data_IF_260309005594
#
_entry.id   IF_260309005594
#
_cell.length_a   1.000
_cell.length_b   1.000
_cell.length_c   1.000
_cell.angle_alpha   90.00
_cell.angle_beta   90.00
_cell.angle_gamma   90.00
#
_symmetry.space_group_name_H-M   'P 1'
#
loop_
_entity.id
_entity.type
_entity.pdbx_description
1 polymer ?
#
# COMPACT_ATOMS: atom_id res chain seq x y z
N UNK A 1 35.15 -72.42 -37.14
CA UNK A 1 35.59 -71.45 -35.81
C UNK A 1 35.55 -70.36 -36.46
N UNK A 2 34.48 -69.38 -37.14
CA UNK A 2 34.25 -68.22 -36.98
C UNK A 2 32.85 -67.43 -36.28
N UNK A 3 33.76 -67.01 -35.14
CA UNK A 3 32.66 -66.26 -33.87
C UNK A 3 32.45 -65.17 -34.71
N UNK A 4 31.15 -64.58 -34.61
CA UNK A 4 30.27 -63.40 -34.96
C UNK A 4 30.43 -62.47 -33.66
N UNK A 5 31.45 -61.66 -34.15
CA UNK A 5 31.74 -60.15 -32.93
C UNK A 5 30.49 -59.17 -33.29
N UNK A 6 29.19 -59.34 -33.21
CA UNK A 6 28.84 -57.76 -32.36
C UNK A 6 28.83 -56.70 -33.42
N UNK A 7 27.41 -56.75 -33.86
CA UNK A 7 26.76 -55.60 -34.48
C UNK A 7 26.34 -54.40 -33.23
N UNK A 8 26.93 -53.82 -32.94
CA UNK A 8 26.06 -52.43 -32.46
C UNK A 8 26.07 -50.97 -33.56
N UNK A 9 24.81 -51.01 -33.75
CA UNK A 9 24.09 -49.99 -34.45
C UNK A 9 24.11 -48.59 -33.79
N UNK A 10 24.67 -47.83 -34.39
CA UNK A 10 24.55 -46.30 -33.87
C UNK A 10 23.31 -45.85 -33.94
N UNK A 11 22.35 -45.44 -32.64
CA UNK A 11 21.25 -45.03 -32.41
C UNK A 11 21.65 -43.58 -32.70
N UNK A 12 20.81 -42.89 -33.90
CA UNK A 12 21.02 -41.69 -33.80
C UNK A 12 20.35 -40.91 -32.42
N UNK A 13 20.95 -40.53 -31.48
CA UNK A 13 20.88 -39.41 -30.90
C UNK A 13 20.21 -38.22 -31.91
N UNK A 14 18.52 -37.77 -32.37
CA UNK A 14 18.06 -36.71 -32.02
C UNK A 14 17.74 -35.71 -30.84
N UNK A 15 18.07 -35.12 -30.37
CA UNK A 15 17.95 -34.41 -29.25
C UNK A 15 16.69 -33.99 -28.87
N UNK A 16 15.77 -34.93 -28.50
CA UNK A 16 14.88 -34.65 -28.03
C UNK A 16 15.11 -34.01 -26.69
N UNK A 17 14.88 -32.60 -26.60
CA UNK A 17 14.78 -31.60 -25.98
C UNK A 17 12.99 -32.00 -24.86
N UNK A 18 14.06 -32.55 -23.72
CA UNK A 18 12.91 -33.28 -22.21
C UNK A 18 12.78 -31.97 -21.81
N UNK A 19 11.77 -31.25 -22.62
CA UNK A 19 10.96 -29.55 -21.92
C UNK A 19 10.58 -30.48 -20.50
N UNK A 20 10.99 -30.10 -19.61
CA UNK A 20 10.16 -30.35 -18.19
C UNK A 20 8.68 -30.26 -18.44
N UNK A 21 7.57 -30.85 -17.65
CA UNK A 21 6.28 -31.00 -17.57
C UNK A 21 5.70 -29.42 -17.14
N UNK A 22 6.74 -28.43 -15.87
CA UNK A 22 6.25 -27.44 -15.51
C UNK A 22 6.69 -26.15 -16.66
N UNK A 23 7.91 -26.70 -17.45
CA UNK A 23 8.25 -25.51 -18.92
C UNK A 23 7.25 -25.77 -19.56
N UNK A 24 6.67 -27.09 -20.06
CA UNK A 24 5.59 -26.96 -21.05
C UNK A 24 4.72 -26.55 -20.53
N UNK A 25 3.84 -26.70 -19.27
CA UNK A 25 2.99 -25.75 -18.87
C UNK A 25 3.14 -24.05 -18.80
N UNK A 26 4.07 -23.89 -18.25
CA UNK A 26 4.64 -21.70 -18.69
C UNK A 26 4.21 -21.89 -20.16
N UNK A 27 4.90 -22.60 -20.86
CA UNK A 27 4.30 -22.08 -22.54
C UNK A 27 3.69 -22.66 -23.01
N UNK A 28 2.27 -23.30 -22.40
CA UNK A 28 0.77 -24.02 -22.32
C UNK A 28 0.21 -22.17 -22.22
N UNK A 29 0.65 -21.55 -21.22
CA UNK A 29 0.51 -20.44 -20.26
C UNK A 29 0.52 -19.29 -21.28
N UNK A 30 1.79 -19.42 -21.70
CA UNK A 30 2.12 -18.24 -22.78
C UNK A 30 1.65 -18.29 -24.06
N UNK A 31 0.92 -19.43 -24.29
CA UNK A 31 0.07 -19.53 -26.00
C UNK A 31 -1.20 -19.25 -25.87
N UNK A 32 -1.80 -18.29 -25.05
CA UNK A 32 -2.61 -17.99 -23.89
C UNK A 32 -3.28 -16.91 -24.45
N UNK A 33 -3.92 -16.46 -25.48
CA UNK A 33 -4.23 -14.81 -26.63
C UNK A 33 -4.23 -13.92 -25.52
N UNK A 34 -4.69 -13.98 -24.14
CA UNK A 34 -4.54 -12.98 -23.25
C UNK A 34 -3.54 -12.66 -22.66
N UNK A 35 -2.55 -14.01 -22.43
CA UNK A 35 -1.24 -13.62 -21.87
C UNK A 35 -0.28 -13.26 -22.75
N UNK A 36 -0.17 -13.41 -24.14
CA UNK A 36 0.62 -12.88 -25.47
C UNK A 36 -0.13 -11.56 -25.77
N UNK A 37 -1.32 -10.61 -25.56
CA UNK A 37 -2.03 -9.47 -25.60
C UNK A 37 -1.76 -8.77 -24.49
N UNK A 38 -1.11 -9.43 -22.95
CA UNK A 38 -0.61 -8.63 -22.10
C UNK A 38 1.10 -8.38 -21.57
N UNK A 39 1.43 -9.69 -22.86
CA UNK A 39 2.72 -9.19 -22.57
C UNK A 39 3.30 -8.07 -24.07
N UNK A 40 2.28 -8.16 -24.74
CA UNK A 40 2.70 -6.94 -26.17
C UNK A 40 2.38 -6.01 -25.59
N UNK A 41 1.45 -5.96 -24.63
CA UNK A 41 1.14 -4.44 -23.90
C UNK A 41 1.98 -4.32 -23.12
N UNK A 42 3.07 -4.95 -22.12
CA UNK A 42 3.99 -4.81 -21.09
C UNK A 42 4.98 -4.07 -21.80
N UNK A 43 5.96 -4.96 -22.94
CA UNK A 43 6.58 -4.54 -23.69
C UNK A 43 6.59 -3.19 -24.52
N UNK A 44 5.15 -2.84 -24.98
CA UNK A 44 5.01 -1.51 -25.39
C UNK A 44 4.91 -0.54 -24.35
N UNK A 45 3.95 -0.70 -23.28
CA UNK A 45 4.71 0.27 -22.48
C UNK A 45 6.09 0.03 -21.64
N UNK A 46 7.21 -0.46 -21.61
CA UNK A 46 8.14 -0.64 -21.57
C UNK A 46 8.86 0.86 -21.37
N UNK A 47 8.88 1.86 -22.41
CA UNK A 47 9.20 3.21 -22.31
C UNK A 47 8.54 4.02 -21.23
N UNK A 48 7.17 3.57 -21.08
CA UNK A 48 6.77 4.68 -19.47
C UNK A 48 7.42 3.67 -18.47
N UNK A 49 7.69 2.78 -18.16
CA UNK A 49 8.54 1.99 -16.97
C UNK A 49 9.95 2.88 -17.00
N UNK A 50 10.20 2.66 -17.91
CA UNK A 50 11.89 3.79 -18.38
C UNK A 50 11.56 5.22 -17.61
N UNK A 51 10.81 5.74 -17.77
CA UNK A 51 10.21 7.29 -17.39
C UNK A 51 10.16 7.11 -16.29
N UNK A 52 9.02 6.44 -15.43
CA UNK A 52 8.83 6.18 -14.13
C UNK A 52 10.02 6.27 -13.55
N UNK A 53 11.46 4.81 -13.59
CA UNK A 53 12.26 4.63 -13.44
C UNK A 53 12.89 5.69 -13.23
N UNK A 54 13.17 6.81 -14.17
CA UNK A 54 14.30 8.03 -14.53
C UNK A 54 13.64 8.99 -13.51
N UNK A 55 11.98 9.40 -13.49
CA UNK A 55 11.38 9.66 -12.21
C UNK A 55 11.85 9.51 -10.86
N UNK A 56 11.74 8.89 -10.62
CA UNK A 56 12.11 7.78 -9.30
C UNK A 56 13.74 8.00 -9.14
N UNK A 57 14.37 8.24 -10.11
CA UNK A 57 16.00 8.33 -10.33
C UNK A 57 16.45 9.68 -9.56
N UNK A 58 15.55 11.05 -10.66
CA UNK A 58 15.98 11.99 -9.98
C UNK A 58 15.22 12.25 -8.97
N UNK A 59 14.09 11.80 -8.27
CA UNK A 59 13.91 12.02 -7.38
C UNK A 59 14.80 11.25 -5.99
N UNK A 60 15.51 10.74 -6.08
CA UNK A 60 16.84 9.86 -5.86
C UNK A 60 17.83 11.35 -5.70
N UNK A 61 18.24 11.68 -6.56
CA UNK A 61 19.24 12.68 -6.86
C UNK A 61 18.54 14.10 -5.95
N UNK A 62 17.36 14.04 -6.02
CA UNK A 62 16.81 15.26 -5.78
C UNK A 62 17.69 14.86 -3.99
N UNK A 63 16.84 13.85 -3.20
CA UNK A 63 17.00 13.77 -2.11
C UNK A 63 18.52 13.47 -1.35
N UNK A 64 19.27 12.82 -2.31
CA UNK A 64 20.79 12.83 -2.30
C UNK A 64 21.25 14.24 -2.40
N UNK A 65 20.68 15.40 -3.47
CA UNK A 65 21.31 16.59 -3.24
C UNK A 65 20.74 17.42 -1.90
N UNK A 66 20.01 17.06 -1.72
CA UNK A 66 19.08 17.91 -0.48
C UNK A 66 19.80 17.65 0.49
N UNK A 67 19.68 16.21 1.06
CA UNK A 67 20.25 15.67 2.20
C UNK A 67 21.77 16.00 2.19
N UNK A 68 22.44 16.33 1.52
CA UNK A 68 24.24 16.62 1.08
C UNK A 68 24.88 18.14 1.50
N UNK A 69 23.19 18.85 1.48
CA UNK A 69 23.19 20.13 2.11
C UNK A 69 23.40 20.04 3.19
N UNK A 70 24.34 20.30 4.28
CA UNK A 70 24.11 20.35 5.92
C UNK A 70 23.43 21.78 6.18
N UNK A 71 23.39 22.51 5.14
CA UNK A 71 22.78 23.94 5.29
C UNK A 71 20.64 23.82 5.39
N UNK A 72 20.95 23.22 4.18
CA UNK A 72 19.43 22.77 4.19
C UNK A 72 18.53 21.75 5.19
N UNK A 73 19.70 20.51 5.53
CA UNK A 73 19.01 19.78 6.42
C UNK A 73 19.36 20.22 7.86
N UNK A 74 19.68 21.26 8.22
CA UNK A 74 20.01 21.97 9.35
C UNK A 74 18.37 22.83 9.93
N UNK A 75 17.90 23.57 9.17
CA UNK A 75 17.22 24.90 8.86
C UNK A 75 15.84 24.67 8.08
N UNK A 76 16.05 23.54 7.28
CA UNK A 76 14.79 22.85 6.44
C UNK A 76 13.76 22.28 7.67
N UNK A 77 15.05 21.20 8.47
CA UNK A 77 14.27 20.02 9.49
C UNK A 77 13.78 20.48 10.69
N UNK A 78 14.45 21.78 11.09
CA UNK A 78 14.26 22.38 12.13
C UNK A 78 12.87 23.36 11.83
N UNK A 79 12.87 23.90 10.61
CA UNK A 79 11.36 24.77 10.22
C UNK A 79 10.10 23.48 10.37
N UNK A 80 10.56 22.96 9.51
CA UNK A 80 9.45 21.72 9.34
C UNK A 80 8.96 21.21 10.74
N UNK A 81 10.23 20.73 11.31
CA UNK A 81 9.88 20.34 12.88
C UNK A 81 8.74 21.16 13.61
N UNK A 82 8.66 23.18 13.55
CA UNK A 82 8.02 23.95 14.18
C UNK A 82 6.45 23.84 13.60
N UNK A 83 6.52 23.62 12.33
CA UNK A 83 5.16 23.82 11.72
C UNK A 83 4.50 22.16 12.15
N UNK A 84 5.39 20.85 12.40
CA UNK A 84 4.34 19.76 12.31
C UNK A 84 4.81 19.91 13.98
N UNK A 85 5.29 20.06 14.74
CA UNK A 85 4.99 20.45 16.31
C UNK A 85 3.85 20.15 16.40
N UNK A 86 2.85 21.33 16.48
CA UNK A 86 1.71 21.27 16.72
C UNK A 86 0.89 20.09 16.43
N UNK A 87 1.05 19.73 15.47
CA UNK A 87 0.56 18.32 14.95
C UNK A 87 0.84 17.09 15.61
N UNK A 88 2.67 16.97 15.76
CA UNK A 88 2.77 16.25 16.52
C UNK A 88 2.27 15.97 18.07
N UNK A 89 2.27 17.02 18.58
CA UNK A 89 1.14 17.40 19.70
C UNK A 89 0.47 17.21 19.93
N UNK A 90 -0.57 17.40 19.38
CA UNK A 90 -2.07 17.07 19.25
C UNK A 90 -2.00 15.16 18.75
N UNK A 91 -1.55 15.05 17.68
CA UNK A 91 -1.30 13.46 17.78
C UNK A 91 -1.15 12.71 19.20
N UNK A 92 0.06 13.38 20.05
CA UNK A 92 0.36 12.47 21.05
C UNK A 92 -0.19 12.73 22.17
N UNK A 93 -1.28 14.40 22.42
CA UNK A 93 -1.98 13.90 23.11
C UNK A 93 -3.52 13.49 23.08
N UNK A 94 -3.73 13.12 21.85
CA UNK A 94 -4.88 12.07 21.49
C UNK A 94 -4.43 10.77 21.64
N UNK A 95 -3.30 10.32 20.88
CA UNK A 95 -3.16 8.96 21.77
C UNK A 95 -2.68 8.78 23.41
N UNK A 96 -2.19 9.66 24.11
CA UNK A 96 -2.54 9.44 25.43
C UNK A 96 -3.95 9.38 25.71
N UNK A 97 -5.16 10.61 25.38
CA UNK A 97 -5.90 10.28 25.83
C UNK A 97 -7.10 9.00 25.65
N UNK A 98 -6.79 8.47 24.00
CA UNK A 98 -7.38 7.34 23.78
C UNK A 98 -7.04 6.03 24.56
N UNK A 99 -5.57 5.71 25.15
CA UNK A 99 -5.17 4.95 26.00
C UNK A 99 -5.51 5.20 27.54
N UNK A 100 -5.72 6.28 28.21
CA UNK A 100 -6.24 6.48 29.19
C UNK A 100 -7.48 5.90 28.99
N UNK A 101 -8.50 6.43 27.91
CA UNK A 101 -9.96 5.96 27.57
C UNK A 101 -10.15 4.44 27.66
N UNK A 102 -9.17 3.82 26.76
CA UNK A 102 -8.87 2.36 26.68
C UNK A 102 -8.66 1.29 27.75
N UNK A 103 -7.65 1.89 28.60
CA UNK A 103 -7.14 1.65 29.90
C UNK A 103 -8.72 1.74 30.94
N UNK A 104 -9.05 2.85 31.07
CA UNK A 104 -10.59 2.81 31.74
C UNK A 104 -11.54 2.20 31.68
N UNK A 105 -11.85 1.76 30.09
CA UNK A 105 -13.04 0.85 29.50
C UNK A 105 -12.87 -0.28 30.09
N UNK A 106 -11.34 -0.84 29.86
CA UNK A 106 -11.48 -2.19 30.36
C UNK A 106 -11.62 -2.52 31.82
N UNK A 107 -10.94 -1.62 32.76
CA UNK A 107 -11.40 -2.05 33.89
C UNK A 107 -12.70 -1.94 34.48
N UNK A 108 -13.61 -1.16 34.27
CA UNK A 108 -14.48 -0.74 34.42
C UNK A 108 -15.54 -2.07 33.53
N UNK A 109 -16.34 -2.86 34.65
CA UNK A 109 -17.37 -4.14 34.16
C UNK A 109 -18.69 -3.52 34.30
N UNK A 110 -19.00 -2.60 34.13
CA UNK A 110 -20.46 -1.84 34.47
C UNK A 110 -21.04 -1.69 32.76
N UNK A 111 -22.42 -2.47 33.35
CA UNK A 111 -23.28 -2.60 32.56
C UNK A 111 -23.74 -1.64 31.99
N UNK A 112 -23.91 -0.73 31.47
CA UNK A 112 -24.03 0.78 30.79
C UNK A 112 -25.93 0.36 30.88
N UNK A 113 -26.68 0.78 31.53
CA UNK A 113 -28.15 0.38 31.54
C UNK A 113 -28.86 1.37 30.85
N UNK A 114 -29.91 1.35 30.88
CA UNK A 114 -30.84 2.60 29.79
C UNK A 114 -30.84 3.79 30.51
N UNK A 115 -30.85 4.66 32.10
CA UNK A 115 -30.06 5.81 32.66
C UNK A 115 -28.92 5.96 32.00
N UNK A 116 -27.96 5.08 31.28
CA UNK A 116 -26.77 5.29 31.66
C UNK A 116 -26.69 6.06 30.05
N UNK A 117 -26.95 5.42 29.55
CA UNK A 117 -27.28 5.54 27.86
C UNK A 117 -28.16 7.36 27.58
N UNK A 118 -29.25 7.42 28.60
CA UNK A 118 -29.29 8.98 28.50
C UNK A 118 -28.62 9.83 29.14
N UNK A 119 -27.83 9.66 30.20
CA UNK A 119 -26.55 10.38 30.94
C UNK A 119 -25.41 10.30 29.51
N UNK A 120 -25.03 9.50 29.03
CA UNK A 120 -23.92 9.52 28.25
C UNK A 120 -24.95 10.25 26.93
N UNK A 121 -26.09 10.54 26.15
CA UNK A 121 -26.65 11.18 25.32
C UNK A 121 -26.13 12.93 25.94
N UNK A 122 -26.60 13.17 27.11
CA UNK A 122 -26.24 14.39 27.80
C UNK A 122 -25.13 15.05 27.66
N UNK A 123 -24.13 14.46 27.26
CA UNK A 123 -22.56 14.52 27.74
C UNK A 123 -22.27 15.60 26.85
N UNK A 124 -21.65 16.32 27.04
CA UNK A 124 -21.12 17.66 26.46
C UNK A 124 -20.74 17.38 25.14
N UNK A 125 -19.65 16.51 25.45
CA UNK A 125 -18.52 15.80 24.07
C UNK A 125 -19.90 15.18 22.50
N UNK A 126 -20.58 14.45 23.41
CA UNK A 126 -21.29 13.75 22.79
C UNK A 126 -22.84 14.44 21.94
N UNK A 127 -22.98 15.93 23.02
CA UNK A 127 -23.95 16.75 22.06
C UNK A 127 -22.92 17.47 21.05
N UNK A 128 -21.51 18.19 21.42
CA UNK A 128 -20.79 18.56 20.39
C UNK A 128 -20.30 17.99 19.33
N UNK A 129 -20.25 16.48 19.27
CA UNK A 129 -20.82 15.64 17.92
C UNK A 129 -21.65 15.61 17.66
N UNK A 130 -23.27 15.29 18.38
CA UNK A 130 -24.33 15.67 17.40
C UNK A 130 -24.54 16.81 16.75
N UNK A 131 -24.28 17.88 16.97
CA UNK A 131 -24.53 19.55 16.86
C UNK A 131 -23.38 19.59 15.73
N UNK A 132 -22.13 18.90 15.31
CA UNK A 132 -21.38 18.77 14.13
C UNK A 132 -21.68 17.84 13.29
N UNK A 133 -22.12 16.87 13.81
CA UNK A 133 -23.15 16.07 11.98
C UNK A 133 -24.19 16.73 11.70
N UNK A 134 -25.23 17.13 12.66
CA UNK A 134 -26.41 18.28 12.02
C UNK A 134 -25.89 19.18 11.50
N UNK A 135 -24.92 20.31 11.66
CA UNK A 135 -24.29 21.40 10.54
C UNK A 135 -23.41 20.98 9.71
N UNK A 136 -23.52 20.07 9.49
CA UNK A 136 -22.86 18.97 8.51
C UNK A 136 -23.65 18.45 7.62
N UNK A 137 -25.11 17.94 7.83
CA UNK A 137 -26.05 17.56 7.06
C UNK A 137 -26.56 18.84 6.82
N UNK A 138 -26.49 19.88 7.27
CA UNK A 138 -27.06 21.23 6.88
C UNK A 138 -26.05 21.82 5.78
N UNK A 139 -24.97 21.98 5.58
CA UNK A 139 -24.03 22.63 4.48
C UNK A 139 -24.05 21.89 3.53
N UNK A 140 -24.00 20.64 3.54
CA UNK A 140 -24.00 19.06 2.70
C UNK A 140 -25.64 18.97 1.76
N UNK A 141 -26.88 19.42 2.68
CA UNK A 141 -28.05 19.22 1.88
C UNK A 141 -28.72 20.49 1.28
N UNK A 142 -27.59 21.87 2.19
CA UNK A 142 -27.43 22.93 1.18
C UNK A 142 -27.05 23.11 -0.50
N UNK A 143 -26.00 22.44 -0.24
CA UNK A 143 -24.63 22.32 -1.26
C UNK A 143 -25.78 21.57 -2.49
N UNK A 144 -26.29 20.26 -2.07
CA UNK A 144 -27.05 19.92 -2.86
C UNK A 144 -28.19 20.07 -3.78
N UNK A 145 -28.69 21.19 -3.27
CA UNK A 145 -29.38 22.20 -3.68
C UNK A 145 -29.49 22.87 -4.37
N UNK A 146 -27.86 23.80 -4.44
CA UNK A 146 -27.17 24.79 -5.40
C UNK A 146 -27.10 24.02 -6.57
N UNK A 147 -26.66 22.55 -6.42
CA UNK A 147 -26.40 22.25 -7.99
C UNK A 147 -27.71 21.42 -9.01
#
# INVERSE_FOLDING_TARGET
>A
MSETITQTTPEQESPKLAVTQEQMNVLEQLLKPEVQESLTVLVEQLPKLTELVGVLTKSYDFVQTVAADEVLKSDTVSAIKELAEPVVHSAKNMAATVIEAQDRANESSDVIGVFGLMKMMKDPQAQKLFRFVNAYLQVAGERSQQK
#
